data_IF_916202345621
#
_entry.id   IF_916202345621
#
_cell.length_a   1.000
_cell.length_b   1.000
_cell.length_c   1.000
_cell.angle_alpha   90.00
_cell.angle_beta   90.00
_cell.angle_gamma   90.00
#
_symmetry.space_group_name_H-M   'P 1'
#
loop_
_entity.id
_entity.type
_entity.pdbx_description
1 polymer ?
#
# COMPACT_ATOMS: atom_id res chain seq x y z
N UNK A 1 -32.35 2.82 -0.60
CA UNK A 1 -30.71 2.78 -0.53
C UNK A 1 -30.66 2.93 -2.66
N UNK A 2 -30.15 3.93 -3.17
CA UNK A 2 -29.22 3.61 -4.99
C UNK A 2 -28.48 2.90 -4.86
N UNK A 3 -28.23 1.92 -5.89
CA UNK A 3 -27.27 0.71 -6.45
C UNK A 3 -25.61 1.62 -5.90
N UNK A 4 -25.65 3.42 -6.30
CA UNK A 4 -24.74 4.26 -6.97
C UNK A 4 -23.24 4.05 -5.66
N UNK A 5 -23.90 3.38 -4.41
CA UNK A 5 -23.33 4.13 -3.07
C UNK A 5 -22.32 2.64 -2.85
N UNK A 6 -22.20 1.71 -3.80
CA UNK A 6 -20.97 0.61 -3.34
C UNK A 6 -20.07 0.46 -4.62
N UNK A 7 -18.61 1.18 -4.74
CA UNK A 7 -18.25 1.55 -5.30
C UNK A 7 -16.95 2.59 -5.54
N UNK A 8 -16.38 2.76 -3.76
CA UNK A 8 -15.26 2.68 -3.70
C UNK A 8 -14.28 1.56 -3.49
N UNK A 9 -13.26 2.26 -4.58
CA UNK A 9 -12.01 0.99 -4.18
C UNK A 9 -11.67 0.94 -2.86
N UNK A 10 -11.67 -0.75 -1.95
CA UNK A 10 -11.32 -0.60 -1.11
C UNK A 10 -9.95 -0.01 -0.68
N UNK A 11 -8.91 -0.42 -1.65
CA UNK A 11 -7.86 0.47 -1.14
C UNK A 11 -7.52 2.07 -1.15
N UNK A 12 -8.93 2.57 -1.40
CA UNK A 12 -9.58 4.30 -1.24
C UNK A 12 -10.33 4.90 -0.20
N UNK A 13 -10.12 3.69 1.11
CA UNK A 13 -11.02 3.35 1.85
C UNK A 13 -10.70 4.59 2.96
N UNK A 14 -9.27 5.03 3.30
CA UNK A 14 -8.84 5.49 4.09
C UNK A 14 -9.00 7.09 3.72
N UNK A 15 -9.13 7.03 2.43
CA UNK A 15 -9.69 8.61 1.80
C UNK A 15 -11.06 9.08 1.61
N UNK A 16 -11.36 8.34 1.35
CA UNK A 16 -12.91 8.05 1.12
C UNK A 16 -14.22 8.75 2.21
N UNK A 17 -13.33 7.80 3.46
CA UNK A 17 -14.48 7.69 4.39
C UNK A 17 -13.81 8.93 5.71
N UNK A 18 -11.98 9.05 6.01
CA UNK A 18 -11.74 9.41 6.75
C UNK A 18 -11.28 10.77 6.02
N UNK A 19 -11.00 11.00 5.03
CA UNK A 19 -10.51 11.89 3.88
C UNK A 19 -12.01 12.71 3.90
N UNK A 20 -11.36 13.96 3.05
CA UNK A 20 -12.36 14.71 2.47
C UNK A 20 -12.94 14.33 0.92
N UNK A 21 -13.10 13.14 0.50
CA UNK A 21 -13.14 12.20 -1.04
C UNK A 21 -14.46 12.27 -1.17
N UNK A 22 -14.56 11.90 -2.68
CA UNK A 22 -16.09 12.31 -3.58
C UNK A 22 -16.79 11.12 -3.22
N UNK A 23 -17.05 9.68 -2.25
CA UNK A 23 -17.36 9.15 -1.62
C UNK A 23 -17.60 9.34 -0.48
N UNK A 24 -17.92 9.82 0.41
CA UNK A 24 -18.18 10.40 1.76
C UNK A 24 -19.14 9.47 2.25
N UNK A 25 -19.02 8.21 2.78
CA UNK A 25 -19.40 6.63 2.88
C UNK A 25 -18.90 7.03 4.78
N UNK A 26 -19.07 8.57 5.11
CA UNK A 26 -19.12 8.54 6.66
C UNK A 26 -20.39 8.13 7.42
N UNK A 27 -21.46 7.81 6.84
CA UNK A 27 -22.44 7.56 7.47
C UNK A 27 -22.56 5.68 7.48
N UNK A 28 -22.03 4.92 6.80
CA UNK A 28 -21.67 3.58 6.42
C UNK A 28 -20.88 3.16 7.75
N UNK A 29 -19.81 4.20 8.18
CA UNK A 29 -18.11 3.90 8.59
C UNK A 29 -19.38 4.38 9.98
N UNK A 30 -19.75 5.21 10.11
CA UNK A 30 -20.61 5.38 12.33
C UNK A 30 -21.68 4.00 12.07
N UNK A 31 -22.01 3.55 11.21
CA UNK A 31 -22.91 2.96 11.41
C UNK A 31 -23.08 1.53 11.32
N UNK A 32 -21.38 1.40 11.05
CA UNK A 32 -21.01 0.07 11.21
C UNK A 32 -19.71 -0.30 12.24
N UNK A 33 -18.72 0.60 12.15
CA UNK A 33 -17.68 0.79 12.27
C UNK A 33 -17.67 1.66 13.65
N UNK A 34 -18.20 2.91 14.24
CA UNK A 34 -18.75 3.62 15.43
C UNK A 34 -17.72 4.78 14.69
N UNK A 35 -16.28 4.76 16.08
CA UNK A 35 -15.20 5.66 15.69
C UNK A 35 -14.00 4.93 15.60
N UNK A 36 -14.14 4.19 15.35
CA UNK A 36 -12.83 3.28 14.52
C UNK A 36 -12.40 4.51 13.43
N UNK A 37 -10.48 4.54 14.26
CA UNK A 37 -9.97 4.45 12.90
C UNK A 37 -9.49 4.09 12.01
N UNK A 38 -8.93 4.73 10.91
CA UNK A 38 -8.24 3.96 9.63
C UNK A 38 -7.60 2.33 10.31
N UNK A 39 -6.40 2.67 10.69
CA UNK A 39 -5.29 2.00 11.55
C UNK A 39 -5.84 0.96 12.53
N UNK A 40 -7.27 0.79 13.00
CA UNK A 40 -7.93 -0.17 14.04
C UNK A 40 -8.48 -0.99 12.83
N UNK A 41 -8.62 -0.82 11.64
CA UNK A 41 -8.88 -2.21 11.41
C UNK A 41 -7.53 -2.66 10.66
N UNK A 42 -6.22 -2.52 11.09
CA UNK A 42 -4.95 -3.57 10.52
C UNK A 42 -4.84 -4.60 11.44
N UNK A 43 -5.13 -4.57 12.85
CA UNK A 43 -5.20 -6.13 13.61
C UNK A 43 -6.55 -7.01 13.14
N UNK A 44 -7.16 -6.50 12.64
CA UNK A 44 -8.62 -7.28 11.72
C UNK A 44 -8.34 -8.04 10.43
N UNK A 45 -7.23 -7.18 9.71
CA UNK A 45 -6.44 -8.18 8.11
C UNK A 45 -5.65 -9.12 8.71
N UNK A 46 -6.64 -10.23 8.83
CA UNK A 46 -5.54 -11.44 9.60
C UNK A 46 -5.09 -12.28 8.39
N UNK A 47 -5.65 -11.79 7.01
CA UNK A 47 -5.38 -12.95 6.07
C UNK A 47 -5.93 -14.55 6.49
N UNK A 48 -6.45 -15.23 7.02
CA UNK A 48 -6.84 -16.21 7.16
C UNK A 48 -6.56 -17.43 6.29
N UNK A 49 -7.06 -17.22 4.84
CA UNK A 49 -7.77 -17.56 3.98
C UNK A 49 -6.07 -17.82 2.78
N UNK A 50 -5.60 -17.11 3.53
CA UNK A 50 -4.39 -16.75 2.60
C UNK A 50 -3.58 -17.90 1.91
N UNK A 51 -3.57 -18.24 0.85
CA UNK A 51 -3.02 -19.49 0.43
C UNK A 51 -2.00 -18.99 -1.17
N UNK A 52 -1.26 -18.96 -0.90
CA UNK A 52 -0.60 -18.71 -1.95
C UNK A 52 0.06 -19.35 -2.96
N UNK A 53 0.51 -20.87 -1.88
CA UNK A 53 0.07 -21.74 -3.69
C UNK A 53 -1.40 -22.03 -4.39
N UNK A 54 -2.39 -21.97 -3.55
CA UNK A 54 -3.41 -21.96 -4.44
C UNK A 54 -3.38 -20.50 -5.41
N UNK A 55 -3.08 -19.85 -4.97
CA UNK A 55 -3.25 -18.86 -5.64
C UNK A 55 -2.49 -18.79 -7.31
N UNK A 56 -0.98 -19.04 -7.14
CA UNK A 56 0.09 -19.61 -7.79
C UNK A 56 -0.64 -20.82 -9.10
N UNK A 57 -1.09 -21.30 -8.63
CA UNK A 57 -1.67 -22.43 -9.25
C UNK A 57 -2.80 -21.87 -9.79
N UNK A 58 -3.98 -21.55 -9.52
CA UNK A 58 -5.16 -20.69 -10.21
C UNK A 58 -4.60 -19.85 -11.61
N UNK A 59 -3.35 -18.79 -11.05
CA UNK A 59 -2.47 -18.30 -12.10
C UNK A 59 -2.02 -18.89 -12.95
N UNK A 60 -1.08 -19.52 -12.80
CA UNK A 60 -0.57 -20.68 -14.36
C UNK A 60 -1.67 -21.59 -14.93
N UNK A 61 -2.64 -21.83 -14.56
CA UNK A 61 -4.15 -22.40 -15.29
C UNK A 61 -4.33 -21.56 -16.07
N UNK A 62 -4.73 -20.23 -15.57
CA UNK A 62 -5.33 -18.93 -16.24
C UNK A 62 -4.68 -19.11 -17.47
N UNK A 63 -2.91 -19.66 -17.29
CA UNK A 63 -2.34 -18.86 -18.79
C UNK A 63 -1.79 -17.76 -18.20
N UNK A 64 -1.62 -17.17 -17.09
CA UNK A 64 -0.77 -16.29 -16.41
C UNK A 64 0.39 -16.51 -16.83
N UNK A 65 1.75 -15.26 -17.19
CA UNK A 65 3.55 -15.64 -17.23
C UNK A 65 3.80 -15.08 -15.98
N UNK A 66 3.04 -14.12 -15.43
CA UNK A 66 3.71 -12.96 -14.25
C UNK A 66 2.46 -12.83 -13.68
N UNK A 67 2.92 -12.24 -12.31
CA UNK A 67 1.81 -11.96 -11.34
C UNK A 67 2.87 -10.54 -10.89
N UNK A 68 1.42 -9.76 -10.39
CA UNK A 68 1.89 -8.44 -9.69
C UNK A 68 1.06 -8.14 -8.49
N UNK A 69 1.79 -8.16 -7.43
CA UNK A 69 1.07 -7.56 -6.13
C UNK A 69 1.10 -6.80 -5.25
N UNK A 70 0.42 -6.23 -4.67
CA UNK A 70 0.31 -4.67 -4.67
C UNK A 70 1.03 -4.72 -3.11
N UNK A 71 2.36 -4.15 -3.10
CA UNK A 71 3.28 -4.35 -1.94
C UNK A 71 3.13 -3.61 -0.82
N UNK A 72 2.89 -2.00 -1.48
CA UNK A 72 2.48 -0.84 -0.62
C UNK A 72 1.10 0.17 -1.40
N UNK A 73 0.10 0.13 -0.84
CA UNK A 73 -0.68 1.36 -1.32
C UNK A 73 -0.27 2.76 -0.81
N UNK A 74 -0.87 3.65 -1.18
CA UNK A 74 -1.61 4.61 -0.81
C UNK A 74 -1.04 5.13 0.69
N UNK A 75 -1.80 4.24 1.03
CA UNK A 75 -2.22 4.35 2.71
C UNK A 75 -0.65 3.81 3.58
N UNK A 76 0.05 3.49 2.94
CA UNK A 76 1.40 3.05 3.89
C UNK A 76 1.50 1.67 3.98
N UNK A 77 0.78 1.01 4.13
CA UNK A 77 0.57 -0.18 5.02
C UNK A 77 1.04 -1.23 4.18
N UNK A 78 2.78 -2.53 4.61
CA UNK A 78 3.29 -2.63 3.74
C UNK A 78 3.16 -4.25 3.76
N UNK A 79 2.68 -4.99 2.61
CA UNK A 79 2.43 -6.35 2.54
C UNK A 79 3.75 -7.22 2.73
N UNK A 80 4.88 -6.59 3.32
CA UNK A 80 5.94 -6.99 3.74
C UNK A 80 6.47 -6.91 5.28
N UNK A 81 7.15 -7.35 5.54
CA UNK A 81 7.63 -7.13 7.45
C UNK A 81 9.14 -6.26 7.26
N UNK A 82 8.67 -5.13 6.82
CA UNK A 82 9.79 -3.86 6.33
C UNK A 82 10.60 -3.92 7.42
N UNK A 83 11.90 -3.52 7.84
CA UNK A 83 12.93 -2.53 8.22
C UNK A 83 12.80 -1.35 8.43
N UNK A 84 12.28 -0.81 7.61
CA UNK A 84 12.17 0.32 7.60
C UNK A 84 11.10 1.61 9.23
N UNK A 85 11.95 2.03 9.71
CA UNK A 85 11.61 2.73 11.11
C UNK A 85 10.01 3.34 11.16
N UNK A 86 10.12 3.74 10.24
CA UNK A 86 8.46 4.64 9.59
C UNK A 86 7.64 3.98 9.79
N UNK A 87 7.45 2.57 9.37
CA UNK A 87 6.50 1.66 9.30
C UNK A 87 6.03 0.56 10.33
N UNK A 88 6.97 0.59 11.46
CA UNK A 88 6.53 -0.21 12.80
C UNK A 88 5.42 0.47 13.19
N UNK A 89 4.49 -1.63 13.49
CA UNK A 89 3.40 -1.47 13.73
C UNK A 89 2.45 -0.78 12.16
N UNK A 90 3.36 -0.56 10.86
CA UNK A 90 2.13 -0.48 9.83
C UNK A 90 2.18 -1.35 8.76
N UNK A 91 2.69 -2.77 9.09
CA UNK A 91 3.43 -3.65 7.93
C UNK A 91 2.73 -4.77 8.52
N UNK A 92 2.43 -5.96 7.91
CA UNK A 92 1.61 -6.88 7.62
C UNK A 92 2.74 -8.31 8.80
N UNK A 93 3.92 -7.83 8.52
CA UNK A 93 4.74 -8.62 10.08
C UNK A 93 4.56 -8.30 11.51
N UNK A 94 4.05 -7.10 11.44
CA UNK A 94 4.00 -6.41 12.86
C UNK A 94 2.44 -6.55 13.39
N UNK A 95 1.32 -6.67 12.57
CA UNK A 95 0.63 -6.26 13.35
C UNK A 95 -0.79 -6.84 11.51
N UNK A 96 -1.59 -7.46 12.02
CA UNK A 96 -2.68 -8.10 11.35
C UNK A 96 -2.73 -9.74 10.86
N UNK A 97 -1.76 -10.05 9.76
CA UNK A 97 -1.76 -11.74 9.69
C UNK A 97 -0.56 -12.02 10.15
N UNK A 98 0.95 -11.09 10.61
CA UNK A 98 1.77 -11.28 11.28
C UNK A 98 2.94 -12.26 10.46
N UNK A 99 2.49 -12.05 8.99
CA UNK A 99 3.07 -12.60 7.82
C UNK A 99 4.02 -12.24 6.78
N UNK A 100 5.05 -12.54 6.21
CA UNK A 100 5.72 -12.54 5.00
C UNK A 100 4.76 -12.11 3.72
N UNK A 101 3.47 -11.31 3.95
CA UNK A 101 2.56 -11.74 2.18
C UNK A 101 3.07 -11.39 0.97
N UNK A 102 4.11 -10.99 0.79
CA UNK A 102 4.64 -10.75 -0.50
C UNK A 102 5.77 -11.75 -0.78
N UNK A 103 6.73 -12.02 0.15
CA UNK A 103 7.53 -12.95 0.26
C UNK A 103 6.92 -14.71 -0.17
N UNK A 104 6.32 -14.65 0.45
CA UNK A 104 5.24 -15.70 0.53
C UNK A 104 4.34 -16.23 -0.82
N UNK A 105 4.08 -15.00 -1.49
CA UNK A 105 3.58 -15.07 -2.53
C UNK A 105 4.37 -15.26 -3.75
N UNK A 106 5.73 -14.26 -3.65
CA UNK A 106 6.77 -14.84 -4.65
C UNK A 106 7.57 -15.76 -4.56
N UNK A 107 7.48 -16.63 -3.88
CA UNK A 107 7.62 -17.90 -3.65
C UNK A 107 7.21 -18.92 -4.07
N UNK A 108 5.89 -18.46 -4.05
CA UNK A 108 4.87 -19.49 -4.98
C UNK A 108 4.74 -19.73 -6.35
N UNK A 109 4.54 -18.32 -6.60
CA UNK A 109 4.54 -17.59 -8.32
C UNK A 109 5.82 -17.74 -9.17
N UNK A 110 7.01 -18.01 -8.38
CA UNK A 110 8.42 -18.88 -8.59
C UNK A 110 8.05 -20.25 -8.84
N UNK A 111 7.74 -20.82 -7.63
CA UNK A 111 7.68 -22.37 -7.73
C UNK A 111 6.70 -22.58 -9.01
N UNK A 112 5.80 -21.83 -9.53
CA UNK A 112 5.06 -22.46 -10.34
C UNK A 112 5.51 -21.90 -12.23
N UNK A 113 6.66 -21.55 -12.03
CA UNK A 113 7.49 -20.81 -13.28
C UNK A 113 6.48 -20.07 -13.66
N UNK A 114 5.90 -19.07 -12.98
CA UNK A 114 5.55 -17.45 -13.17
C UNK A 114 6.77 -16.55 -12.39
N UNK A 115 6.78 -15.58 -13.63
CA UNK A 115 7.56 -14.04 -12.95
C UNK A 115 6.71 -13.44 -11.98
N UNK A 116 7.50 -12.94 -10.39
CA UNK A 116 6.90 -12.47 -9.74
C UNK A 116 6.93 -11.00 -9.75
N UNK A 117 6.27 -10.48 -9.74
CA UNK A 117 6.32 -8.49 -9.78
C UNK A 117 5.91 -7.81 -8.57
N UNK A 118 5.84 -6.59 -8.34
CA UNK A 118 5.21 -5.72 -7.49
C UNK A 118 4.83 -4.53 -7.65
N UNK A 119 3.77 -3.65 -7.32
CA UNK A 119 3.34 -2.95 -7.29
C UNK A 119 3.74 -2.53 -6.24
N UNK A 120 4.13 -0.67 -5.89
CA UNK A 120 4.66 -0.03 -5.38
C UNK A 120 4.19 1.44 -5.28
N UNK A 121 3.19 2.09 -4.25
CA UNK A 121 3.12 3.15 -4.60
C UNK A 121 4.44 4.29 -3.90
N UNK A 122 4.56 5.27 -4.56
CA UNK A 122 5.90 6.11 -4.33
C UNK A 122 5.11 7.28 -3.77
N UNK A 123 3.41 7.57 -3.46
CA UNK A 123 3.10 8.59 -2.87
C UNK A 123 3.04 7.25 -1.84
N UNK A 124 2.71 8.36 -0.72
CA UNK A 124 2.31 8.02 1.16
C UNK A 124 1.26 9.07 1.32
N UNK A 125 -0.06 8.54 1.32
CA UNK A 125 -0.70 9.94 2.59
C UNK A 125 -0.25 10.15 4.13
N UNK A 126 -0.20 9.11 4.61
CA UNK A 126 0.69 9.05 6.23
C UNK A 126 2.08 10.03 5.98
N UNK A 127 2.98 9.22 5.75
CA UNK A 127 4.33 10.40 5.42
C UNK A 127 4.59 10.72 4.64
N UNK A 128 4.05 11.79 3.53
CA UNK A 128 4.42 12.33 2.78
C UNK A 128 3.11 13.76 2.59
N UNK A 129 3.14 14.78 2.30
CA UNK A 129 1.86 15.89 2.35
C UNK A 129 1.59 15.62 0.77
N UNK A 130 0.88 14.00 0.70
CA UNK A 130 0.02 14.41 -0.44
C UNK A 130 -1.35 15.39 -0.47
N UNK A 131 -1.41 16.17 -1.08
CA UNK A 131 -2.99 17.07 -1.19
C UNK A 131 -3.09 16.67 -2.45
N UNK A 132 -4.74 17.13 -2.43
CA UNK A 132 -5.56 16.82 -3.61
C UNK A 132 -5.72 18.16 -4.44
N UNK A 133 -5.78 18.43 -5.79
CA UNK A 133 -5.77 19.56 -6.50
C UNK A 133 -6.61 20.91 -5.57
N UNK A 134 -7.38 20.38 -4.70
CA UNK A 134 -7.97 21.80 -3.75
C UNK A 134 -7.25 22.06 -2.87
N UNK A 135 -5.91 21.35 -2.08
CA UNK A 135 -5.28 21.76 -1.54
C UNK A 135 -5.68 20.68 -0.07
N UNK A 136 -6.35 20.64 -0.15
CA UNK A 136 -6.68 19.70 0.79
C UNK A 136 -5.83 18.18 1.14
N UNK A 137 -5.40 17.72 2.31
CA UNK A 137 -5.40 16.49 2.67
C UNK A 137 -6.00 15.00 2.12
N UNK A 138 -4.82 13.87 1.41
CA UNK A 138 -6.16 12.78 0.98
C UNK A 138 -6.85 12.07 2.53
N UNK A 139 -5.90 12.09 3.47
CA UNK A 139 -6.75 11.03 4.92
C UNK A 139 -6.73 12.67 5.62
N UNK A 140 -7.46 12.75 7.16
CA UNK A 140 -7.10 13.14 7.79
C UNK A 140 -6.08 14.22 8.52
N UNK A 141 -6.33 15.32 8.75
CA UNK A 141 -4.95 16.67 8.62
C UNK A 141 -3.79 16.44 10.57
N UNK A 142 -4.58 15.10 11.13
CA UNK A 142 -4.65 14.88 12.63
C UNK A 142 -3.43 13.44 12.29
N UNK A 143 -3.82 12.55 11.20
CA UNK A 143 -3.01 11.69 10.84
C UNK A 143 -2.08 12.09 10.07
N UNK A 144 -1.95 12.69 9.56
CA UNK A 144 -1.04 12.96 8.40
C UNK A 144 0.30 14.01 9.60
N UNK A 145 -0.31 14.78 11.06
CA UNK A 145 0.40 14.93 11.70
C UNK A 145 1.12 14.26 12.38
N UNK A 146 0.44 13.28 12.99
CA UNK A 146 0.61 11.93 13.43
C UNK A 146 1.78 11.16 13.22
N UNK A 147 1.78 10.84 11.99
CA UNK A 147 2.30 9.73 11.43
C UNK A 147 3.07 10.42 9.98
N UNK A 148 3.40 11.73 9.73
CA UNK A 148 4.14 12.22 9.52
C UNK A 148 5.62 12.31 9.17
N UNK A 149 6.32 12.29 8.63
CA UNK A 149 7.79 12.79 8.63
C UNK A 149 7.85 14.41 7.83
N UNK A 150 9.43 15.07 7.70
CA UNK A 150 9.66 15.85 7.16
C UNK A 150 9.51 15.70 5.49
N UNK A 151 8.35 16.04 4.78
CA UNK A 151 8.90 15.99 3.06
C UNK A 151 10.06 15.83 2.78
N UNK A 152 10.71 16.60 2.84
CA UNK A 152 12.43 16.77 2.79
C UNK A 152 13.05 15.81 2.58
N UNK A 153 13.00 14.47 3.68
CA UNK A 153 13.34 13.52 3.95
C UNK A 153 12.58 11.91 3.83
N UNK A 154 11.57 12.47 3.13
CA UNK A 154 11.04 11.16 2.53
C UNK A 154 11.62 10.72 1.41
N UNK A 155 12.04 10.78 0.62
CA UNK A 155 12.74 10.20 -0.03
C UNK A 155 14.07 9.23 0.13
N UNK A 156 14.63 10.02 1.12
CA UNK A 156 15.74 9.18 1.63
C UNK A 156 15.55 8.29 2.95
N UNK A 157 14.09 8.62 3.59
CA UNK A 157 14.06 8.26 4.89
C UNK A 157 13.08 6.63 4.40
N UNK A 158 11.69 6.59 3.39
CA UNK A 158 11.28 6.11 2.63
C UNK A 158 11.32 5.10 1.72
N UNK A 159 11.29 6.25 0.94
CA UNK A 159 11.61 5.54 -0.49
C UNK A 159 12.60 4.88 -0.92
N UNK A 160 13.30 5.25 -1.15
CA UNK A 160 14.74 5.06 -1.43
C UNK A 160 14.71 3.27 -0.39
N UNK A 161 15.36 3.76 1.07
CA UNK A 161 14.94 2.17 1.96
C UNK A 161 14.11 1.54 1.46
N UNK A 162 12.81 1.68 1.08
CA UNK A 162 11.83 0.85 0.90
C UNK A 162 12.40 0.09 -0.82
N UNK A 163 12.38 0.58 -1.39
CA UNK A 163 12.86 0.33 -2.64
C UNK A 163 13.91 -0.51 -3.10
N UNK A 164 15.10 -0.44 -2.37
CA UNK A 164 15.77 -1.02 -1.89
C UNK A 164 15.93 -2.73 -1.33
N UNK A 165 15.00 -2.09 -0.24
CA UNK A 165 14.53 -3.74 0.56
C UNK A 165 13.69 -4.68 -0.90
N UNK A 166 12.70 -3.99 -1.47
CA UNK A 166 11.91 -4.65 -2.50
C UNK A 166 12.90 -5.55 -3.01
N UNK A 167 13.82 -4.88 -3.79
CA UNK A 167 14.27 -5.23 -4.80
C UNK A 167 15.71 -6.31 -4.40
N UNK A 168 16.17 -5.89 -2.88
CA UNK A 168 17.08 -7.27 -2.44
C UNK A 168 16.59 -7.94 -1.96
N UNK A 169 15.49 -8.28 -1.36
CA UNK A 169 14.87 -9.08 -0.66
C UNK A 169 14.11 -10.24 -1.63
N UNK A 170 13.13 -9.46 -2.49
CA UNK A 170 12.03 -10.54 -3.35
C UNK A 170 12.70 -10.23 -4.57
N UNK A 171 13.48 -9.51 -5.26
CA UNK A 171 14.12 -9.95 -6.68
C UNK A 171 13.08 -9.60 -7.76
N UNK A 172 12.25 -8.37 -7.89
CA UNK A 172 10.84 -8.90 -8.96
C UNK A 172 11.29 -8.67 -9.96
N UNK A 173 10.92 -9.02 -10.54
CA UNK A 173 10.78 -9.04 -12.36
C UNK A 173 10.62 -7.56 -13.12
N UNK A 174 9.25 -7.17 -11.97
CA UNK A 174 9.10 -5.83 -12.18
C UNK A 174 8.43 -5.00 -11.36
N UNK A 175 8.78 -3.90 -11.11
CA UNK A 175 8.10 -2.49 -9.77
C UNK A 175 7.17 -1.57 -10.70
N UNK A 176 5.76 -1.80 -10.78
CA UNK A 176 5.10 -1.42 -11.59
C UNK A 176 4.48 -0.14 -10.82
N UNK A 177 5.06 1.36 -10.47
CA UNK A 177 5.20 2.60 -9.93
C UNK A 177 3.83 3.19 -9.72
N UNK A 178 2.93 3.42 -9.26
CA UNK A 178 2.38 4.59 -8.99
C UNK A 178 1.88 5.71 -7.83
N UNK A 179 0.92 6.95 -8.05
CA UNK A 179 0.97 7.77 -7.31
C UNK A 179 1.82 9.20 -7.87
N UNK A 180 3.28 8.95 -8.54
CA UNK A 180 4.36 9.42 -8.65
C UNK A 180 3.87 11.01 -9.47
N UNK A 181 3.26 10.41 -10.14
CA UNK A 181 2.85 11.91 -11.16
C UNK A 181 1.83 13.25 -10.73
N UNK A 182 0.83 12.91 -10.00
CA UNK A 182 -0.01 13.88 -9.61
C UNK A 182 0.54 14.63 -7.82
N UNK A 183 1.52 14.22 -7.35
CA UNK A 183 1.78 15.00 -5.99
C UNK A 183 3.41 15.27 -6.01
N UNK A 184 4.16 14.01 -6.90
CA UNK A 184 5.29 14.34 -6.31
C UNK A 184 6.44 14.84 -8.01
N UNK A 185 7.35 15.35 -8.26
CA UNK A 185 8.47 15.70 -8.80
C UNK A 185 8.96 14.42 -9.16
N UNK A 186 9.91 14.48 -10.46
CA UNK A 186 11.05 13.57 -10.79
C UNK A 186 12.03 13.74 -9.53
N UNK A 187 12.54 15.20 -9.49
CA UNK A 187 13.73 15.72 -9.21
C UNK A 187 12.90 15.66 -7.46
N UNK A 188 12.10 15.35 -6.69
CA UNK A 188 11.80 15.51 -5.57
C UNK A 188 12.20 13.85 -4.89
N UNK A 189 11.63 12.84 -5.87
CA UNK A 189 11.46 11.45 -5.58
C UNK A 189 12.77 11.42 -5.86
N UNK A 190 13.57 11.96 -6.82
CA UNK A 190 14.86 10.88 -7.14
C UNK A 190 14.92 9.73 -7.58
N UNK A 191 13.60 9.82 -8.71
CA UNK A 191 13.35 8.01 -8.99
C UNK A 191 14.33 7.22 -10.18
N UNK A 192 15.49 8.34 -10.51
CA UNK A 192 16.35 7.77 -11.52
C UNK A 192 17.37 7.10 -10.68
N UNK A 193 17.72 7.65 -9.56
CA UNK A 193 18.45 6.81 -8.39
C UNK A 193 18.03 5.56 -8.54
N UNK A 194 16.76 5.10 -8.50
CA UNK A 194 15.97 4.00 -8.23
C UNK A 194 16.10 3.08 -9.21
N UNK A 195 17.01 3.00 -10.57
CA UNK A 195 17.16 2.46 -11.84
C UNK A 195 19.17 1.94 -11.86
N UNK A 196 19.64 2.76 -10.70
CA UNK A 196 20.81 2.49 -10.91
C UNK A 196 21.30 1.18 -9.15
#
# INVERSE_FOLDING_TARGET
>A
MSPERFGSYAEWYYASVYGRYRNWDGEFHRAHYGDATYRDFAPALTAELFDPARWANLFARAGARYVVLTSKHHDGYCLWPTDNPHKVGWNSGDVGPCRDLVGELADAVRAAGMRMGLYYSIIEWETHTSRRMNGEHFIPEADARRFGIDPEAYPDQILHPQWRELNERYRPSLIFTDGGEWDCSEEYTRTRELLT
#
